data_IF_376715841313
#
_entry.id   IF_376715841313
#
_cell.length_a   1.000
_cell.length_b   1.000
_cell.length_c   1.000
_cell.angle_alpha   90.00
_cell.angle_beta   90.00
_cell.angle_gamma   90.00
#
_symmetry.space_group_name_H-M   'P 1'
#
loop_
_entity.id
_entity.type
_entity.pdbx_description
1 polymer ?
#
# COMPACT_ATOMS: atom_id res chain seq x y z
N UNK A 1 7.11 -27.38 54.33
CA UNK A 1 7.12 -26.35 53.82
C UNK A 1 7.45 -25.89 52.50
N UNK A 2 6.25 -25.75 51.47
CA UNK A 2 7.14 -26.34 49.93
C UNK A 2 5.99 -24.59 49.29
N UNK A 3 7.04 -24.06 48.88
CA UNK A 3 6.63 -23.00 48.00
C UNK A 3 5.82 -23.28 46.51
N UNK A 4 4.58 -23.18 46.83
CA UNK A 4 3.89 -23.40 45.31
C UNK A 4 4.84 -22.39 44.42
N UNK A 5 4.80 -22.90 42.93
CA UNK A 5 5.22 -22.01 41.85
C UNK A 5 3.76 -21.40 41.48
N UNK A 6 3.66 -19.72 41.43
CA UNK A 6 2.71 -18.98 40.82
C UNK A 6 2.58 -19.04 39.61
N UNK A 7 1.54 -19.66 38.78
CA UNK A 7 1.24 -19.74 37.90
C UNK A 7 0.76 -18.61 37.46
N UNK A 8 1.80 -18.36 36.61
CA UNK A 8 1.48 -16.51 35.76
C UNK A 8 0.27 -16.67 34.66
N UNK A 9 -1.06 -16.74 34.91
CA UNK A 9 -1.69 -16.72 33.91
C UNK A 9 -1.11 -15.70 32.82
N UNK A 10 -0.87 -16.32 31.25
CA UNK A 10 -0.66 -15.15 30.71
C UNK A 10 -2.56 -14.48 29.93
N UNK A 11 -2.19 -13.09 30.86
CA UNK A 11 -3.23 -12.33 30.21
C UNK A 11 -3.03 -11.84 28.46
N UNK A 12 -4.09 -11.25 28.07
CA UNK A 12 -4.55 -10.91 26.90
C UNK A 12 -3.29 -10.55 25.99
N UNK A 13 -2.83 -10.51 25.07
CA UNK A 13 -2.06 -9.93 24.07
C UNK A 13 -1.84 -8.55 24.06
N UNK A 14 -1.07 -8.19 25.21
CA UNK A 14 -0.29 -6.95 24.79
C UNK A 14 0.02 -6.43 23.98
N UNK A 15 -0.76 -5.73 23.86
CA UNK A 15 -0.60 -4.32 22.62
C UNK A 15 1.21 -3.66 22.19
N UNK A 16 2.26 -4.42 21.80
CA UNK A 16 3.42 -3.88 21.88
C UNK A 16 3.57 -2.45 21.10
N UNK A 17 3.81 -1.24 21.34
CA UNK A 17 3.73 0.29 21.36
C UNK A 17 4.97 0.20 20.39
N UNK A 18 4.81 0.60 19.13
CA UNK A 18 6.21 1.07 18.27
C UNK A 18 6.75 2.62 19.04
N UNK A 19 8.15 3.63 18.51
CA UNK A 19 8.08 4.29 18.04
C UNK A 19 7.17 5.36 17.44
N UNK A 20 6.88 6.58 18.20
CA UNK A 20 5.88 7.64 17.21
C UNK A 20 6.49 8.38 15.92
N UNK A 21 5.90 8.25 14.76
CA UNK A 21 6.24 8.73 13.77
C UNK A 21 7.02 10.24 14.27
N UNK A 22 7.66 11.20 13.15
CA UNK A 22 8.37 12.10 13.96
C UNK A 22 7.01 13.41 13.38
N UNK A 23 6.41 13.07 12.03
CA UNK A 23 5.56 13.74 12.23
C UNK A 23 4.14 13.12 11.48
N UNK A 24 2.83 13.80 12.32
CA UNK A 24 1.78 12.87 11.91
C UNK A 24 1.41 12.84 10.27
N UNK A 25 1.33 11.61 9.99
CA UNK A 25 0.42 11.77 8.99
C UNK A 25 -0.71 11.38 8.42
N UNK A 26 -2.09 11.51 7.50
CA UNK A 26 -3.30 11.07 7.28
C UNK A 26 -3.33 10.56 6.17
N UNK A 27 -3.82 9.35 6.37
CA UNK A 27 -3.77 8.13 5.50
C UNK A 27 -2.17 7.96 4.01
N UNK A 28 -0.96 7.93 5.48
CA UNK A 28 -0.10 7.24 4.56
C UNK A 28 0.03 6.38 3.50
N UNK A 29 1.46 6.51 2.88
CA UNK A 29 1.95 4.85 2.28
C UNK A 29 2.65 4.63 3.36
N UNK A 30 2.43 3.17 3.56
CA UNK A 30 3.08 2.88 4.77
C UNK A 30 3.51 1.24 4.00
N UNK A 31 5.04 1.41 3.65
CA UNK A 31 5.66 -0.03 2.99
C UNK A 31 6.61 -1.08 3.98
N UNK A 32 6.48 -1.90 4.03
CA UNK A 32 7.08 -2.76 4.50
C UNK A 32 8.50 -3.09 3.83
N UNK A 33 9.71 -3.15 3.57
CA UNK A 33 10.76 -3.79 3.01
C UNK A 33 11.94 -4.13 3.93
N UNK A 34 11.86 -5.99 3.60
CA UNK A 34 12.50 -6.66 4.98
C UNK A 34 12.49 -6.02 6.20
N UNK A 35 13.13 -5.53 6.87
CA UNK A 35 13.20 -5.43 8.27
C UNK A 35 13.20 -3.73 8.60
N UNK A 36 12.75 -3.24 7.25
CA UNK A 36 12.36 -1.52 7.49
C UNK A 36 10.68 -1.23 6.91
N UNK A 37 10.31 -0.42 7.71
CA UNK A 37 9.20 0.55 7.46
C UNK A 37 9.45 1.63 6.96
N UNK A 38 8.71 1.80 5.35
CA UNK A 38 8.71 3.30 5.35
C UNK A 38 7.35 3.82 5.08
N UNK A 39 7.15 5.41 5.36
CA UNK A 39 6.17 5.86 5.85
C UNK A 39 6.08 7.18 4.73
N UNK A 40 5.75 7.22 3.97
CA UNK A 40 5.37 8.68 2.97
C UNK A 40 4.24 9.41 3.30
N UNK A 41 4.25 10.61 2.98
CA UNK A 41 3.02 12.15 3.46
C UNK A 41 1.72 11.40 2.12
N UNK A 42 1.16 10.66 2.00
CA UNK A 42 0.29 10.75 0.27
C UNK A 42 -0.25 11.84 0.05
N UNK A 43 -0.52 12.52 0.40
CA UNK A 43 -0.80 14.03 0.25
C UNK A 43 0.09 15.19 1.13
N UNK A 44 1.11 15.60 0.92
CA UNK A 44 1.68 16.38 1.53
C UNK A 44 1.31 18.08 1.74
N UNK A 45 1.64 18.30 2.97
CA UNK A 45 0.78 20.12 3.72
C UNK A 45 2.27 20.55 3.87
N UNK A 46 2.00 21.82 3.52
CA UNK A 46 2.91 23.03 3.90
C UNK A 46 2.48 23.97 4.68
N UNK A 47 1.44 23.66 5.41
CA UNK A 47 0.75 24.14 6.66
C UNK A 47 0.16 23.55 7.50
N UNK A 48 0.23 24.12 8.81
CA UNK A 48 -0.37 23.00 9.58
C UNK A 48 0.85 21.79 10.13
N UNK A 49 0.00 21.18 11.14
CA UNK A 49 0.76 19.55 11.62
C UNK A 49 0.70 18.91 11.12
N UNK A 50 -0.32 18.02 10.38
CA UNK A 50 -1.06 16.88 9.56
C UNK A 50 0.02 16.91 8.41
N UNK A 51 0.45 15.46 7.93
CA UNK A 51 1.00 15.82 6.83
C UNK A 51 1.98 16.99 6.01
N UNK A 52 2.83 17.66 7.65
CA UNK A 52 3.85 18.59 7.59
C UNK A 52 5.08 17.55 7.02
N UNK A 53 6.00 18.50 6.78
CA UNK A 53 7.52 17.60 6.92
C UNK A 53 7.85 16.87 8.38
N UNK A 54 8.57 16.14 8.21
CA UNK A 54 9.33 14.94 7.53
C UNK A 54 8.04 14.67 6.58
N UNK A 55 7.94 14.80 5.34
CA UNK A 55 7.16 14.26 4.47
C UNK A 55 7.32 12.41 4.73
N UNK A 56 8.92 11.79 4.22
CA UNK A 56 9.66 10.51 4.18
C UNK A 56 10.20 9.96 5.06
N UNK A 57 10.11 8.99 5.94
CA UNK A 57 10.72 8.35 6.87
C UNK A 57 10.99 7.41 6.95
N UNK A 58 11.50 6.42 7.48
CA UNK A 58 11.81 5.11 8.06
C UNK A 58 12.27 4.90 9.29
N UNK A 59 11.45 3.39 9.37
CA UNK A 59 11.89 2.72 10.75
C UNK A 59 12.69 1.66 10.63
N UNK A 60 13.74 1.46 11.28
CA UNK A 60 14.70 0.55 10.84
C UNK A 60 14.07 -0.37 12.12
N UNK A 61 13.84 -1.69 11.83
CA UNK A 61 13.76 -2.93 12.74
C UNK A 61 14.80 -3.89 12.66
N UNK A 62 15.79 -3.38 12.22
CA UNK A 62 16.56 -4.70 12.10
C UNK A 62 17.66 -5.13 13.66
N UNK A 63 17.16 -3.71 14.64
CA UNK A 63 17.68 -4.10 15.36
C UNK A 63 16.73 -4.11 17.05
N UNK A 64 15.63 -3.77 16.32
CA UNK A 64 14.44 -4.26 17.37
C UNK A 64 13.79 -4.96 18.72
N UNK A 65 13.72 -4.59 19.64
CA UNK A 65 13.66 -5.40 20.34
C UNK A 65 12.30 -5.04 21.57
N UNK A 66 11.66 -5.81 22.14
CA UNK A 66 10.57 -5.55 23.09
C UNK A 66 11.03 -5.99 24.42
N UNK A 67 10.88 -4.33 24.98
CA UNK A 67 10.92 -4.11 26.22
C UNK A 67 9.52 -3.21 26.76
N UNK A 68 9.27 -3.73 28.13
CA UNK A 68 8.15 -3.32 28.57
C UNK A 68 6.99 -2.78 28.20
N UNK A 69 6.94 -3.74 27.17
CA UNK A 69 5.49 -3.71 25.94
C UNK A 69 6.19 -2.37 25.04
N UNK A 70 6.79 -2.22 24.79
CA UNK A 70 7.54 -1.34 23.66
C UNK A 70 8.93 -1.91 23.00
N UNK A 71 8.47 -1.45 21.67
CA UNK A 71 9.78 -1.27 20.46
C UNK A 71 10.70 -0.54 21.23
N UNK A 72 11.87 -1.24 21.48
CA UNK A 72 13.06 -0.43 21.62
C UNK A 72 13.82 -0.78 20.92
N UNK A 73 15.63 0.08 20.78
CA UNK A 73 16.19 -0.13 20.07
C UNK A 73 15.95 0.47 18.07
N UNK A 74 14.75 1.42 18.00
CA UNK A 74 14.67 1.46 16.49
C UNK A 74 13.74 2.75 16.60
N UNK A 75 14.32 3.60 16.06
CA UNK A 75 13.45 4.78 15.86
C UNK A 75 13.22 5.19 15.11
N UNK A 76 12.22 6.27 14.39
CA UNK A 76 12.15 6.58 12.91
C UNK A 76 13.06 7.87 12.69
N UNK A 77 13.80 7.81 11.47
CA UNK A 77 14.27 8.75 10.87
C UNK A 77 14.00 9.30 9.25
N UNK A 78 14.00 10.61 9.05
CA UNK A 78 13.53 11.21 8.27
C UNK A 78 14.32 10.64 6.47
N UNK A 79 14.04 10.89 5.89
CA UNK A 79 14.78 10.25 4.34
C UNK A 79 14.56 11.96 3.50
N UNK A 80 15.09 11.98 2.28
CA UNK A 80 15.47 12.50 1.63
C UNK A 80 13.81 13.12 0.71
N UNK A 81 13.20 13.92 1.12
CA UNK A 81 12.10 14.26 0.21
C UNK A 81 11.81 14.11 -1.15
N UNK A 82 10.53 13.74 -1.72
CA UNK A 82 10.14 13.59 -2.80
C UNK A 82 10.54 15.10 -3.72
N UNK A 83 11.17 14.73 -4.68
CA UNK A 83 11.53 15.85 -5.57
C UNK A 83 10.12 16.65 -6.20
N UNK A 84 9.24 15.81 -6.23
CA UNK A 84 7.84 16.32 -7.06
C UNK A 84 6.74 16.91 -6.08
N UNK A 85 7.35 17.31 -4.27
CA UNK A 85 6.63 17.57 -3.29
C UNK A 85 6.52 19.22 -3.21
N UNK A 86 5.63 19.97 -2.60
CA UNK A 86 5.97 21.28 -3.33
C UNK A 86 6.69 21.89 -1.78
N UNK A 87 7.94 22.13 -2.16
CA UNK A 87 8.66 22.74 -1.14
C UNK A 87 9.36 24.05 -1.46
N UNK A 88 10.19 24.30 -2.69
CA UNK A 88 10.49 25.73 -3.36
C UNK A 88 8.85 26.31 -3.53
N UNK A 89 8.48 26.86 -2.90
CA UNK A 89 6.92 27.84 -3.18
C UNK A 89 7.30 29.13 -3.34
N UNK A 90 7.04 29.78 -4.67
CA UNK A 90 6.84 31.60 -3.85
C UNK A 90 5.46 32.07 -3.59
N UNK A 91 6.05 33.09 -2.68
CA UNK A 91 4.87 33.66 -1.81
C UNK A 91 3.40 33.56 -2.33
N UNK A 92 3.24 33.30 -3.87
CA UNK A 92 1.53 32.84 -4.39
C UNK A 92 1.27 31.84 -4.25
N UNK A 93 1.95 30.52 -4.42
CA UNK A 93 2.15 29.46 -4.00
C UNK A 93 2.26 29.36 -2.87
N UNK A 94 2.81 29.89 -1.97
CA UNK A 94 2.45 29.54 -0.39
C UNK A 94 1.44 29.56 0.32
N UNK A 95 0.49 30.90 -0.50
CA UNK A 95 -0.71 31.09 -0.23
C UNK A 95 -1.57 30.79 -0.46
N UNK A 96 -1.91 29.86 -2.23
CA UNK A 96 -2.30 28.77 -2.84
C UNK A 96 -1.68 27.47 -3.20
N UNK A 97 -1.05 26.46 -2.00
CA UNK A 97 0.35 25.51 -2.31
C UNK A 97 -0.68 24.60 -3.77
N UNK A 98 -0.28 24.03 -4.58
CA UNK A 98 -0.37 22.93 -5.70
C UNK A 98 -0.41 22.09 -5.00
N UNK A 99 -1.69 20.89 -5.37
CA UNK A 99 -2.01 19.58 -4.72
C UNK A 99 -1.16 18.76 -5.62
N UNK A 100 -1.11 18.17 -4.28
CA UNK A 100 0.04 17.14 -4.97
C UNK A 100 -0.47 15.53 -3.92
N UNK A 101 -1.00 14.82 -4.80
CA UNK A 101 -1.33 13.59 -4.18
C UNK A 101 -0.51 12.28 -5.12
N UNK A 102 -0.46 11.24 -3.92
CA UNK A 102 0.08 9.94 -4.69
C UNK A 102 -1.17 8.97 -5.08
N UNK A 103 -0.27 8.51 -6.62
CA UNK A 103 -1.85 8.12 -7.26
C UNK A 103 -1.67 7.06 -7.14
N UNK A 104 -0.31 6.01 -7.21
CA UNK A 104 0.34 4.74 -7.08
C UNK A 104 1.38 5.02 -6.84
N UNK A 105 1.92 3.79 -6.47
CA UNK A 105 3.18 2.92 -5.96
C UNK A 105 3.13 1.75 -6.01
N UNK A 106 4.61 1.04 -5.81
CA UNK A 106 4.54 -0.40 -5.82
C UNK A 106 6.21 -0.67 -5.67
N UNK A 107 6.47 -1.57 -4.81
CA UNK A 107 7.37 -2.13 -4.36
C UNK A 107 8.37 -2.95 -4.81
N UNK A 108 9.41 -2.48 -5.47
CA UNK A 108 10.46 -3.81 -6.54
C UNK A 108 11.40 -4.00 -6.03
N UNK A 109 11.86 -4.77 -5.36
CA UNK A 109 13.28 -4.93 -4.71
C UNK A 109 13.30 -3.99 -3.75
N UNK A 110 14.46 -3.33 -3.80
CA UNK A 110 14.90 -2.22 -2.90
C UNK A 110 14.37 -0.78 -3.61
N UNK A 111 13.48 -0.78 -4.53
CA UNK A 111 13.08 0.37 -5.20
C UNK A 111 11.73 0.74 -4.72
N UNK A 112 11.59 1.73 -4.62
CA UNK A 112 10.17 2.22 -4.44
C UNK A 112 9.53 3.18 -5.55
N UNK A 113 8.72 2.79 -6.05
CA UNK A 113 7.83 3.17 -7.57
C UNK A 113 6.72 3.97 -7.21
N UNK A 114 6.50 5.55 -7.62
CA UNK A 114 4.99 5.88 -7.69
C UNK A 114 5.28 7.02 -8.67
N UNK A 115 3.37 7.30 -8.62
CA UNK A 115 3.05 8.84 -9.72
C UNK A 115 2.24 9.50 -8.86
N UNK A 116 2.23 10.70 -9.26
CA UNK A 116 1.88 11.59 -8.25
C UNK A 116 0.94 12.26 -9.35
N UNK A 117 -0.19 13.40 -8.58
CA UNK A 117 -1.26 13.92 -9.35
C UNK A 117 -0.43 15.21 -9.70
N UNK A 118 -1.18 15.97 -10.83
CA UNK A 118 0.02 17.55 -11.36
C UNK A 118 0.73 17.31 -11.70
N UNK A 119 1.74 16.23 -12.07
CA UNK A 119 3.00 16.10 -13.03
C UNK A 119 2.82 14.53 -13.61
N UNK A 120 3.15 14.43 -14.93
CA UNK A 120 3.42 12.94 -15.39
C UNK A 120 4.61 12.14 -15.35
N UNK A 121 5.11 10.90 -15.01
CA UNK A 121 6.06 10.17 -14.66
C UNK A 121 5.90 9.39 -13.59
N UNK A 122 6.93 8.35 -13.42
CA UNK A 122 7.36 7.44 -12.45
C UNK A 122 8.52 7.66 -11.78
N UNK A 123 8.38 7.95 -10.67
CA UNK A 123 9.92 8.52 -9.79
C UNK A 123 9.92 7.14 -9.19
N UNK A 124 11.62 6.93 -8.98
CA UNK A 124 11.87 5.97 -8.31
C UNK A 124 12.92 6.38 -7.13
N UNK A 125 12.44 5.71 -5.53
CA UNK A 125 13.21 5.86 -4.46
C UNK A 125 14.20 4.41 -4.11
N UNK A 126 15.33 4.45 -4.74
CA UNK A 126 16.18 3.31 -4.06
C UNK A 126 16.77 3.22 -2.78
N UNK A 127 16.21 2.50 -1.76
CA UNK A 127 16.50 2.09 -0.48
C UNK A 127 18.00 2.40 -0.24
N UNK A 128 18.75 1.81 -1.17
CA UNK A 128 20.00 1.46 -0.53
C UNK A 128 21.26 2.88 -0.90
N UNK A 129 20.81 3.35 -2.14
CA UNK A 129 21.32 4.72 -2.03
C UNK A 129 20.49 6.19 -1.45
N UNK A 130 19.53 6.01 -0.83
CA UNK A 130 18.45 7.01 -0.68
C UNK A 130 18.17 7.90 -1.67
N UNK A 131 18.35 7.86 -2.81
CA UNK A 131 17.88 8.85 -3.67
C UNK A 131 17.15 8.76 -4.55
N UNK A 132 16.41 9.66 -5.07
CA UNK A 132 15.14 9.67 -5.88
C UNK A 132 15.79 10.14 -7.02
N UNK A 133 14.93 9.57 -8.67
CA UNK A 133 15.31 9.92 -9.63
C UNK A 133 13.40 9.85 -10.11
N UNK A 134 13.39 10.18 -11.45
CA UNK A 134 12.91 9.94 -12.25
C UNK A 134 13.22 8.79 -13.25
N UNK A 135 12.33 7.75 -13.14
CA UNK A 135 12.47 6.17 -14.07
C UNK A 135 11.93 6.39 -15.57
N UNK A 136 10.76 6.81 -15.32
CA UNK A 136 10.03 7.14 -16.93
C UNK A 136 8.72 8.29 -17.05
N UNK A 137 8.94 8.42 -18.06
CA UNK A 137 7.71 9.93 -18.48
C UNK A 137 6.02 9.28 -18.55
N UNK A 138 5.78 8.21 -18.27
CA UNK A 138 4.56 7.58 -18.22
C UNK A 138 4.00 7.20 -16.43
N UNK A 139 2.76 7.42 -16.36
CA UNK A 139 2.31 7.58 -14.64
C UNK A 139 2.35 5.66 -14.94
N UNK A 140 2.36 5.05 -13.22
CA UNK A 140 1.77 3.59 -13.65
C UNK A 140 0.56 3.22 -13.70
N UNK A 141 0.15 2.54 -14.15
CA UNK A 141 -0.96 2.21 -15.03
C UNK A 141 -2.27 1.65 -14.11
N UNK A 142 -1.92 1.79 -12.61
CA UNK A 142 -2.82 1.33 -11.41
C UNK A 142 -3.13 2.66 -10.66
N UNK A 143 -4.07 2.59 -9.59
CA UNK A 143 -4.51 3.57 -8.71
C UNK A 143 -4.25 2.93 -7.30
N UNK A 144 -3.46 3.58 -6.34
CA UNK A 144 -3.24 2.66 -5.07
C UNK A 144 -1.91 2.50 -4.97
N UNK A 145 -1.42 1.01 -4.10
CA UNK A 145 -0.54 -0.02 -4.32
C UNK A 145 -0.91 -0.65 -4.83
N UNK A 146 0.16 -1.37 -5.61
CA UNK A 146 0.34 -2.28 -6.64
C UNK A 146 0.59 -4.10 -5.37
N UNK A 147 0.24 -4.61 -4.74
CA UNK A 147 0.46 -5.82 -4.19
C UNK A 147 1.30 -7.14 -4.80
N UNK A 148 2.50 -8.10 -4.67
CA UNK A 148 3.38 -8.78 -4.94
C UNK A 148 2.14 -10.17 -4.98
N UNK A 149 1.86 -10.63 -5.89
CA UNK A 149 1.42 -11.99 -6.32
C UNK A 149 2.32 -12.94 -6.98
N UNK A 150 2.76 -13.46 -6.26
CA UNK A 150 3.98 -14.77 -6.93
C UNK A 150 5.14 -13.41 -7.11
N UNK A 151 5.08 -13.48 -8.85
CA UNK A 151 6.55 -12.99 -9.10
C UNK A 151 5.89 -11.74 -10.17
N UNK A 152 4.51 -11.30 -10.14
CA UNK A 152 3.34 -10.52 -10.27
C UNK A 152 2.96 -9.62 -9.55
N UNK A 153 2.40 -8.49 -10.04
CA UNK A 153 1.76 -7.70 -9.20
C UNK A 153 0.44 -7.37 -9.23
N UNK A 154 -0.82 -7.59 -8.81
CA UNK A 154 -2.24 -7.13 -8.41
C UNK A 154 -2.31 -5.65 -8.41
N UNK A 155 -2.69 -5.02 -9.43
CA UNK A 155 -3.02 -3.63 -8.90
C UNK A 155 -4.54 -3.44 -9.52
N UNK A 156 -4.98 -2.47 -9.04
CA UNK A 156 -5.99 -1.39 -9.47
C UNK A 156 -6.15 -0.75 -10.82
N UNK A 157 -6.43 -1.12 -11.74
CA UNK A 157 -6.16 -0.67 -13.22
C UNK A 157 -6.63 0.54 -13.83
N UNK A 158 -6.50 2.06 -13.67
CA UNK A 158 -7.20 3.04 -14.01
C UNK A 158 -7.70 3.05 -15.27
N UNK A 159 -7.44 2.39 -16.25
CA UNK A 159 -8.50 1.91 -17.62
C UNK A 159 -9.21 0.86 -17.94
N UNK A 160 -9.06 -0.24 -17.45
CA UNK A 160 -10.09 -1.26 -17.00
C UNK A 160 -10.87 -1.01 -16.28
N UNK A 161 -10.44 -0.31 -15.17
CA UNK A 161 -11.34 0.17 -13.46
C UNK A 161 -11.30 -1.47 -13.19
N UNK A 162 -10.59 -2.20 -12.91
CA UNK A 162 -10.89 -3.47 -12.39
C UNK A 162 -9.23 -4.09 -11.73
N UNK A 163 -9.53 -5.32 -11.13
CA UNK A 163 -8.21 -5.83 -10.76
C UNK A 163 -8.00 -6.64 -12.25
N UNK A 164 -6.54 -6.04 -11.52
CA UNK A 164 -5.25 -6.33 -13.25
C UNK A 164 -3.74 -6.69 -13.00
N UNK A 165 -3.49 -7.68 -13.61
CA UNK A 165 -2.18 -8.20 -12.98
C UNK A 165 -1.18 -7.16 -14.00
N UNK A 166 0.06 -7.25 -13.36
CA UNK A 166 1.17 -6.81 -14.16
C UNK A 166 2.56 -7.33 -13.67
N UNK A 167 3.08 -7.24 -14.95
CA UNK A 167 4.53 -7.52 -15.03
C UNK A 167 5.27 -6.45 -14.76
N UNK A 168 5.56 -5.96 -13.68
CA UNK A 168 6.75 -4.84 -13.33
C UNK A 168 8.13 -5.28 -13.48
N UNK A 169 9.60 -4.69 -14.41
CA UNK A 169 10.54 -4.57 -14.38
C UNK A 169 10.92 -3.28 -15.00
N UNK A 170 12.03 -3.20 -14.22
CA UNK A 170 13.12 -2.40 -14.15
C UNK A 170 14.40 -3.04 -14.55
N UNK A 171 14.62 -2.59 -16.23
CA UNK A 171 15.41 -2.87 -17.02
C UNK A 171 16.63 -1.92 -17.00
N UNK A 172 17.51 -2.65 -16.43
CA UNK A 172 19.07 -1.70 -16.44
C UNK A 172 19.44 -1.49 -17.88
N UNK A 173 20.04 -0.29 -18.92
CA UNK A 173 20.19 -0.02 -19.94
C UNK A 173 21.96 -0.18 -19.94
N UNK A 174 22.13 -1.14 -20.74
CA UNK A 174 23.38 -1.50 -21.40
C UNK A 174 24.32 -0.46 -21.35
N UNK A 175 25.37 0.36 -20.81
CA UNK A 175 26.50 1.49 -20.96
C UNK A 175 26.91 1.41 -22.22
N UNK A 176 26.30 1.89 -23.52
CA UNK A 176 27.01 2.37 -24.80
C UNK A 176 27.79 3.25 -23.97
N UNK A 177 29.31 2.98 -25.00
CA UNK A 177 30.35 4.55 -24.61
C UNK A 177 29.81 5.26 -24.68
N UNK A 178 29.28 6.19 -25.68
CA UNK A 178 28.85 7.36 -25.82
C UNK A 178 28.08 8.21 -25.13
N UNK A 179 26.88 7.69 -24.09
CA UNK A 179 25.79 8.11 -23.55
C UNK A 179 25.99 7.80 -22.06
N UNK A 180 25.63 9.30 -21.27
CA UNK A 180 25.93 9.31 -19.67
C UNK A 180 25.28 8.00 -19.35
N UNK A 181 26.00 7.47 -18.48
CA UNK A 181 25.73 5.78 -17.60
C UNK A 181 24.20 5.83 -17.28
N UNK A 182 23.70 4.98 -17.59
CA UNK A 182 22.48 4.26 -17.14
C UNK A 182 21.77 4.88 -16.82
N UNK A 183 20.59 5.04 -17.91
CA UNK A 183 19.17 5.50 -17.80
C UNK A 183 18.56 4.25 -18.01
N UNK A 184 17.98 3.92 -16.69
CA UNK A 184 16.91 2.34 -16.23
C UNK A 184 15.74 2.72 -16.71
N UNK A 185 15.20 1.89 -17.78
CA UNK A 185 14.16 1.94 -18.29
C UNK A 185 13.11 1.03 -17.40
N UNK A 186 12.10 1.28 -17.38
CA UNK A 186 10.64 0.76 -17.08
C UNK A 186 10.05 0.28 -17.95
N UNK A 187 9.43 -1.68 -17.42
CA UNK A 187 9.22 -2.23 -18.16
C UNK A 187 7.79 -3.26 -17.63
N UNK A 188 6.27 -2.47 -17.81
CA UNK A 188 5.25 -2.89 -17.72
C UNK A 188 4.33 -3.74 -19.01
N UNK A 189 3.93 -4.63 -18.54
CA UNK A 189 2.90 -5.77 -19.07
C UNK A 189 1.67 -5.46 -18.27
N UNK A 190 0.34 -5.78 -18.77
CA UNK A 190 -0.86 -6.41 -18.22
C UNK A 190 -1.70 -7.26 -18.73
N UNK A 191 -2.11 -7.89 -17.89
CA UNK A 191 -2.87 -9.39 -17.84
C UNK A 191 -4.50 -9.39 -17.26
N UNK A 192 -5.39 -9.90 -18.15
CA UNK A 192 -6.18 -9.26 -17.68
C UNK A 192 -6.76 -10.42 -16.38
N UNK A 193 -7.86 -10.56 -15.37
CA UNK A 193 -8.10 -11.44 -14.20
C UNK A 193 -9.51 -12.07 -14.72
N UNK A 194 -9.74 -12.94 -15.12
CA UNK A 194 -10.56 -13.88 -15.94
C UNK A 194 -11.01 -14.96 -14.40
N UNK A 195 -12.25 -14.27 -14.02
CA UNK A 195 -12.80 -15.34 -13.66
C UNK A 195 -13.66 -16.73 -13.71
N UNK A 196 -13.00 -18.10 -13.54
CA UNK A 196 -14.20 -19.05 -13.82
C UNK A 196 -15.30 -19.05 -12.81
N UNK A 197 -16.47 -17.90 -12.84
CA UNK A 197 -17.81 -17.76 -12.12
C UNK A 197 -18.95 -18.38 -12.78
N UNK A 198 -19.93 -18.78 -12.07
CA UNK A 198 -21.35 -18.97 -12.44
C UNK A 198 -21.30 -17.37 -13.41
N UNK A 199 -22.73 -17.84 -14.40
CA UNK A 199 -23.36 -16.89 -14.95
C UNK A 199 -23.77 -15.15 -14.27
N UNK A 200 -23.00 -14.04 -14.05
CA UNK A 200 -23.49 -12.99 -13.72
C UNK A 200 -22.76 -12.74 -11.98
N UNK A 201 -21.70 -12.94 -12.15
CA UNK A 201 -20.74 -12.86 -10.71
C UNK A 201 -19.08 -12.55 -11.49
N UNK A 202 -18.64 -11.35 -11.34
CA UNK A 202 -17.81 -10.46 -11.52
C UNK A 202 -16.46 -10.63 -10.12
N UNK A 203 -15.64 -10.82 -10.74
CA UNK A 203 -14.51 -10.11 -9.98
C UNK A 203 -15.30 -8.90 -9.65
N UNK A 204 -14.84 -8.10 -8.33
CA UNK A 204 -15.10 -7.54 -7.40
C UNK A 204 -14.08 -6.14 -7.51
N UNK A 205 -14.57 -5.01 -8.34
CA UNK A 205 -13.82 -3.68 -8.96
C UNK A 205 -13.82 -3.05 -7.72
N UNK A 206 -13.21 -3.10 -6.53
CA UNK A 206 -12.80 -2.39 -5.71
C UNK A 206 -11.42 -2.32 -5.51
N UNK A 207 -10.95 -1.31 -5.72
CA UNK A 207 -9.34 -0.71 -5.22
C UNK A 207 -8.43 -1.23 -3.88
N UNK A 208 -9.70 -2.42 -3.48
CA UNK A 208 -9.21 -2.45 -1.87
C UNK A 208 -9.23 -4.37 -1.88
N UNK A 209 -7.95 -5.01 -2.29
CA UNK A 209 -7.44 -6.32 -2.04
C UNK A 209 -6.65 -6.06 -1.52
N UNK A 210 -6.12 -7.34 -0.74
CA UNK A 210 -4.53 -7.87 -0.46
C UNK A 210 -4.24 -8.92 -0.98
N UNK A 211 -2.85 -9.37 -1.02
CA UNK A 211 -2.57 -10.30 -1.80
C UNK A 211 -2.44 -11.39 -0.50
N UNK A 212 -2.53 -12.97 -0.63
CA UNK A 212 -2.68 -14.27 0.27
C UNK A 212 -1.35 -14.62 0.19
N UNK A 213 -0.72 -14.33 0.38
CA UNK A 213 1.14 -14.68 0.29
C UNK A 213 1.75 -16.07 0.60
N UNK A 214 1.15 -16.82 -1.05
CA UNK A 214 1.85 -18.47 -0.80
C UNK A 214 1.94 -18.46 -2.09
N UNK A 215 3.47 -18.88 -2.17
CA UNK A 215 4.42 -19.30 -3.55
C UNK A 215 3.71 -20.47 -4.49
N UNK A 216 3.32 -21.36 -3.71
CA UNK A 216 2.83 -22.59 -4.06
C UNK A 216 1.05 -22.61 -5.01
N UNK A 217 0.67 -21.56 -4.16
CA UNK A 217 -1.27 -21.17 -4.09
C UNK A 217 -1.42 -19.87 -4.23
N UNK A 218 -0.57 -18.93 -5.08
CA UNK A 218 -1.21 -17.34 -5.07
C UNK A 218 -2.47 -17.03 -5.19
N UNK A 219 -3.05 -16.10 -4.32
CA UNK A 219 -4.24 -15.61 -4.02
C UNK A 219 -4.52 -14.54 -3.45
N UNK A 220 -5.53 -13.97 -3.41
CA UNK A 220 -5.72 -12.49 -3.04
C UNK A 220 -7.25 -12.49 -2.59
N UNK A 221 -7.55 -11.43 -1.44
CA UNK A 221 -8.44 -11.10 -0.69
C UNK A 221 -8.87 -9.78 -1.47
N UNK A 222 -10.61 -9.36 -2.01
CA UNK A 222 -10.60 -8.52 -2.18
C UNK A 222 -12.22 -8.19 -1.12
N UNK A 223 -12.19 -6.47 -0.81
CA UNK A 223 -12.86 -6.45 0.60
C UNK A 223 -14.03 -5.61 -0.23
N UNK A 224 -14.83 -5.14 0.03
CA UNK A 224 -16.27 -4.38 -0.04
C UNK A 224 -16.96 -3.57 1.25
N UNK A 225 -17.24 -2.45 1.55
CA UNK A 225 -17.61 -2.21 2.80
C UNK A 225 -18.62 -1.39 2.02
N UNK A 226 -19.85 -1.16 3.29
CA UNK A 226 -20.88 -0.38 2.93
C UNK A 226 -21.57 -0.09 4.33
N UNK A 227 -21.66 1.25 4.26
CA UNK A 227 -22.93 1.63 5.38
C UNK A 227 -23.93 0.55 5.75
N UNK A 228 -24.43 0.00 6.67
CA UNK A 228 -25.51 -0.69 7.57
C UNK A 228 -26.45 0.19 8.49
N UNK A 229 -26.41 1.40 8.23
CA UNK A 229 -27.30 2.33 9.48
C UNK A 229 -28.48 2.69 8.73
N UNK A 230 -29.16 2.27 9.60
CA UNK A 230 -30.90 1.52 9.14
C UNK A 230 -31.58 2.99 9.33
N UNK A 231 -30.84 4.40 9.48
CA UNK A 231 -31.63 5.78 9.27
C UNK A 231 -30.58 6.65 8.28
N UNK A 232 -31.33 7.19 7.32
CA UNK A 232 -30.23 8.09 6.38
C UNK A 232 -29.65 10.00 7.27
N UNK A 233 -30.78 9.66 8.13
CA UNK A 233 -30.43 11.34 8.73
C UNK A 233 -29.28 10.79 10.34
N UNK A 234 -29.14 10.37 10.60
CA UNK A 234 -27.94 9.99 11.62
C UNK A 234 -26.63 10.41 10.79
N UNK A 235 -25.81 11.67 11.19
CA UNK A 235 -24.25 11.71 11.07
C UNK A 235 -23.80 10.63 11.76
N UNK A 236 -24.06 9.70 12.39
CA UNK A 236 -23.08 9.02 13.17
C UNK A 236 -23.33 7.75 12.33
N UNK A 237 -21.65 7.43 11.26
CA UNK A 237 -21.88 6.33 10.64
C UNK A 237 -21.03 5.17 11.95
N UNK A 238 -22.39 4.11 12.84
CA UNK A 238 -22.54 3.49 13.89
C UNK A 238 -21.52 1.99 12.98
N UNK A 239 -22.58 1.85 12.08
CA UNK A 239 -22.40 0.33 11.51
C UNK A 239 -21.59 -0.13 10.22
N UNK A 240 -20.77 -1.00 9.82
CA UNK A 240 -20.59 -0.98 7.91
C UNK A 240 -20.51 -2.79 8.34
N UNK A 241 -21.10 -3.10 7.08
CA UNK A 241 -21.12 -4.62 6.20
C UNK A 241 -19.80 -4.24 5.54
N UNK A 242 -19.05 -5.76 6.13
CA UNK A 242 -17.24 -5.96 5.42
C UNK A 242 -17.95 -6.98 4.53
N UNK A 243 -17.96 -7.15 3.17
CA UNK A 243 -18.16 -8.26 2.21
C UNK A 243 -16.40 -8.69 2.13
N UNK A 244 -15.65 -9.88 2.63
CA UNK A 244 -14.60 -10.03 2.29
C UNK A 244 -14.58 -11.33 1.39
N UNK A 245 -13.96 -11.53 -0.23
CA UNK A 245 -14.09 -12.23 -1.11
C UNK A 245 -12.79 -12.56 -1.47
N UNK A 246 -12.51 -14.10 -1.22
CA UNK A 246 -10.73 -15.14 -1.37
C UNK A 246 -11.28 -15.50 -2.83
N UNK A 247 -10.13 -15.29 -3.40
CA UNK A 247 -9.65 -15.53 -5.07
C UNK A 247 -8.70 -16.81 -4.97
N UNK A 248 -8.15 -17.93 -5.81
CA UNK A 248 -7.46 -18.85 -6.03
C UNK A 248 -7.02 -18.30 -7.35
N UNK A 249 -5.62 -18.01 -7.18
CA UNK A 249 -5.64 -18.22 -9.41
C UNK A 249 -5.01 -19.51 -9.23
N UNK A 250 -4.97 -20.35 -10.17
CA UNK A 250 -4.71 -21.44 -10.95
C UNK A 250 -3.41 -20.93 -11.73
N UNK A 251 -2.60 -22.34 -11.63
CA UNK A 251 -1.00 -22.38 -12.40
C UNK A 251 -0.97 -21.27 -13.63
N UNK A 252 0.37 -20.50 -13.22
CA UNK A 252 1.02 -18.96 -13.68
C UNK A 252 1.35 -19.67 -14.99
N UNK A 253 1.53 -20.87 -15.36
CA UNK A 253 2.70 -21.87 -16.72
C UNK A 253 1.53 -21.28 -17.69
N UNK A 254 -0.01 -21.14 -17.66
CA UNK A 254 -0.77 -20.95 -18.78
C UNK A 254 -1.00 -19.09 -18.97
N UNK A 255 -0.17 -18.43 -18.31
CA UNK A 255 -0.86 -16.93 -18.53
C UNK A 255 0.30 -16.39 -18.96
N UNK A 256 1.54 -16.81 -19.91
CA UNK A 256 2.45 -16.11 -21.20
C UNK A 256 1.77 -16.86 -22.15
N UNK A 257 0.68 -17.72 -22.16
CA UNK A 257 0.19 -18.10 -23.24
C UNK A 257 -1.22 -17.00 -23.58
N UNK A 258 -2.26 -16.58 -22.92
CA UNK A 258 -3.51 -16.38 -22.83
C UNK A 258 -3.26 -14.71 -22.50
N UNK A 259 -2.41 -14.65 -21.80
CA UNK A 259 -2.70 -12.78 -21.59
C UNK A 259 -3.46 -13.02 -20.03
N UNK A 260 -3.72 -13.97 -19.49
CA UNK A 260 -5.19 -14.05 -18.60
C UNK A 260 -4.58 -14.87 -17.36
N UNK A 261 -5.08 -13.80 -16.36
CA UNK A 261 -4.96 -15.46 -15.09
C UNK A 261 -6.29 -15.78 -14.65
N UNK A 262 -6.46 -17.14 -14.68
CA UNK A 262 -7.95 -17.64 -14.59
C UNK A 262 -7.77 -17.71 -12.94
N UNK A 263 -8.85 -17.27 -12.31
CA UNK A 263 -8.99 -17.21 -10.71
C UNK A 263 -10.38 -17.89 -10.70
N UNK A 264 -10.45 -18.69 -9.49
CA UNK A 264 -11.39 -19.22 -8.69
C UNK A 264 -12.26 -18.62 -7.66
N UNK A 265 -13.02 -18.22 -7.16
CA UNK A 265 -13.66 -17.89 -6.13
C UNK A 265 -14.02 -19.04 -4.93
N UNK A 266 -13.23 -18.85 -3.93
CA UNK A 266 -12.79 -20.09 -2.88
C UNK A 266 -14.38 -19.45 -1.93
N UNK A 267 -13.97 -18.52 -0.94
CA UNK A 267 -15.15 -18.08 -0.36
C UNK A 267 -15.90 -16.34 -0.18
N UNK A 268 -17.11 -16.35 0.17
CA UNK A 268 -17.61 -15.35 0.30
C UNK A 268 -17.91 -15.49 1.88
N UNK A 269 -17.29 -14.15 2.43
CA UNK A 269 -17.57 -14.08 3.86
C UNK A 269 -18.28 -12.74 4.09
N UNK A 270 -19.09 -12.38 5.14
CA UNK A 270 -19.97 -11.06 5.35
C UNK A 270 -19.89 -10.82 6.71
N UNK A 271 -19.14 -9.67 7.26
CA UNK A 271 -19.38 -9.29 8.54
C UNK A 271 -20.17 -8.08 8.60
N UNK A 272 -20.52 -8.19 9.89
CA UNK A 272 -21.23 -6.13 10.49
C UNK A 272 -20.33 -6.08 11.74
N UNK A 273 -19.35 -5.10 11.46
CA UNK A 273 -19.08 -4.62 11.68
C UNK A 273 -19.38 -2.90 13.08
N UNK A 274 -19.55 -2.94 14.37
CA UNK A 274 -20.65 -2.13 14.87
C UNK A 274 -19.33 -1.41 15.88
N UNK A 275 -19.48 -0.05 15.86
CA UNK A 275 -18.96 0.76 17.18
C UNK A 275 -20.32 1.93 17.20
N UNK A 276 -20.62 1.98 18.37
CA UNK A 276 -21.96 2.63 18.62
C UNK A 276 -20.65 3.62 20.04
N UNK A 277 -19.35 3.44 20.20
CA UNK A 277 -18.88 4.29 21.23
C UNK A 277 -17.79 5.29 20.46
N UNK A 278 -17.27 4.79 19.30
CA UNK A 278 -15.83 5.69 18.46
C UNK A 278 -16.94 6.66 17.55
N UNK A 279 -17.63 6.29 16.44
CA UNK A 279 -18.18 5.94 15.36
C UNK A 279 -17.51 5.37 14.40
N UNK A 280 -17.54 4.85 13.59
CA UNK A 280 -16.72 4.61 12.35
C UNK A 280 -16.53 5.42 11.28
N UNK A 281 -15.09 5.34 10.88
CA UNK A 281 -14.66 6.46 9.52
C UNK A 281 -15.33 5.54 8.35
N UNK A 282 -16.06 6.10 7.81
CA UNK A 282 -16.51 5.25 6.61
C UNK A 282 -15.35 5.15 5.48
N UNK A 283 -14.67 4.36 4.91
CA UNK A 283 -15.08 3.35 5.15
C UNK A 283 -14.15 2.68 6.69
N UNK A 284 -14.28 1.78 7.31
CA UNK A 284 -13.46 1.62 8.37
C UNK A 284 -12.08 0.77 8.36
N UNK A 285 -11.81 -0.02 6.99
CA UNK A 285 -10.95 -0.47 6.49
C UNK A 285 -9.87 -0.41 5.41
N UNK A 286 -10.64 1.29 5.35
CA UNK A 286 -9.65 2.13 4.75
C UNK A 286 -8.33 2.28 5.10
N UNK A 287 -7.83 2.65 6.42
CA UNK A 287 -6.98 2.83 7.27
C UNK A 287 -5.89 1.05 7.91
N UNK A 288 -6.97 -0.12 7.81
CA UNK A 288 -6.31 -1.33 8.00
C UNK A 288 -5.38 -2.03 6.61
N UNK A 289 -6.21 -1.75 5.48
CA UNK A 289 -5.49 -2.25 4.27
C UNK A 289 -4.92 -1.29 3.56
N UNK A 290 -4.05 0.23 3.85
CA UNK A 290 -3.40 0.70 3.28
C UNK A 290 -1.77 0.27 3.47
N UNK A 291 -1.69 -0.40 4.63
CA UNK A 291 -0.40 -1.15 4.73
C UNK A 291 0.21 -2.38 3.54
#
# INVERSE_FOLDING_TARGET
MARRPSSTTSRRGDVILGPKLLSTKSYPVVLPIGDRIYALARKPSVKGEVNFVPWFEVLDLSQAQVADGHLVSCEWRPLPRPPFFPWELTPTQYLFPPEVIIKSYVVLGSCILLSVTGQTGTYMFDTVTEQWAKLDNGDLPFAGGATPHGHLFLGFSRSAKEITLYKIAICASAASPSTKAGCSSLSIAEFRVVADMEAGEHVVSSGRFVSLGNHDNPGFCSFRCRSNDTAPLDFEHTRELVTMRTYTSESQDQLESTRALLISKRWKQVYSICDTTRRLTCPCLEDVMSL
#
